data_IF_546348625328
#
_entry.id   IF_546348625328
#
_cell.length_a   1.000
_cell.length_b   1.000
_cell.length_c   1.000
_cell.angle_alpha   90.00
_cell.angle_beta   90.00
_cell.angle_gamma   90.00
#
_symmetry.space_group_name_H-M   'P 1'
#
loop_
_entity.id
_entity.type
_entity.pdbx_description
1 polymer ?
#
# COMPACT_ATOMS: atom_id res chain seq x y z
N UNK A 1 4.07 -14.43 -6.72
CA UNK A 1 3.08 -13.95 -5.47
C UNK A 1 2.33 -13.37 -6.44
N UNK A 2 2.69 -12.20 -7.50
CA UNK A 2 1.62 -11.12 -8.21
C UNK A 2 1.11 -11.91 -9.69
N UNK A 3 1.08 -13.05 -8.97
CA UNK A 3 0.84 -14.22 -10.47
C UNK A 3 -0.96 -14.38 -10.72
N UNK A 4 -1.87 -13.75 -10.21
CA UNK A 4 -3.26 -14.29 -9.76
C UNK A 4 -4.50 -12.83 -9.50
N UNK A 5 -5.32 -13.17 -9.79
CA UNK A 5 -5.90 -11.97 -9.00
C UNK A 5 -6.22 -11.43 -7.84
N UNK A 6 -6.05 -10.51 -7.57
CA UNK A 6 -6.04 -9.69 -5.92
C UNK A 6 -7.07 -9.62 -5.46
N UNK A 7 -7.58 -10.05 -4.04
CA UNK A 7 -9.14 -9.74 -3.60
C UNK A 7 -9.41 -9.43 -2.29
N UNK A 8 -9.73 -8.05 -1.89
CA UNK A 8 -10.08 -7.56 -1.57
C UNK A 8 -11.80 -7.97 -0.46
N UNK A 9 -11.62 -8.25 0.90
CA UNK A 9 -12.91 -8.33 1.73
C UNK A 9 -13.46 -7.14 2.31
N UNK A 10 -14.51 -7.41 3.05
CA UNK A 10 -15.19 -6.70 4.45
C UNK A 10 -14.62 -4.82 4.00
N UNK A 11 -13.73 -4.56 5.34
CA UNK A 11 -14.08 -2.92 4.94
C UNK A 11 -12.85 -2.69 3.84
N UNK A 12 -11.93 -3.49 3.80
CA UNK A 12 -10.93 -3.01 3.02
C UNK A 12 -11.34 -3.20 1.21
N UNK A 13 -11.89 -3.73 1.30
CA UNK A 13 -13.12 -3.74 -0.45
C UNK A 13 -13.65 -2.52 -0.45
N UNK A 14 -14.17 -2.31 0.92
CA UNK A 14 -15.50 -0.92 0.96
C UNK A 14 -14.41 0.56 0.42
N UNK A 15 -13.56 0.20 1.25
CA UNK A 15 -12.46 1.91 1.49
C UNK A 15 -12.19 1.53 0.34
N UNK A 16 -11.66 0.84 -0.39
CA UNK A 16 -10.71 1.00 -1.68
C UNK A 16 -11.70 1.02 -3.00
N UNK A 17 -12.78 0.81 -3.21
CA UNK A 17 -13.87 1.37 -3.54
C UNK A 17 -13.98 3.12 -3.64
N UNK A 18 -13.81 3.40 -2.28
CA UNK A 18 -14.17 5.21 -1.81
C UNK A 18 -12.93 5.20 -2.56
N UNK A 19 -11.36 5.23 -2.60
CA UNK A 19 -10.03 5.26 -2.99
C UNK A 19 -9.99 5.75 -4.43
N UNK A 20 -10.41 4.61 -4.76
CA UNK A 20 -10.57 4.21 -6.62
C UNK A 20 -12.09 4.01 -7.33
N UNK A 21 -11.67 4.65 -8.57
CA UNK A 21 -12.68 4.07 -9.47
C UNK A 21 -13.65 2.77 -9.79
N UNK A 22 -14.76 2.52 -9.22
CA UNK A 22 -15.18 1.21 -9.20
C UNK A 22 -16.14 0.90 -10.40
N UNK A 23 -16.30 0.22 -11.16
CA UNK A 23 -17.53 -0.34 -11.68
C UNK A 23 -18.54 -0.63 -11.52
N UNK A 24 -18.21 -1.75 -10.59
CA UNK A 24 -19.29 -2.27 -9.95
C UNK A 24 -20.23 -0.74 -9.05
N UNK A 25 -19.24 -0.13 -8.64
CA UNK A 25 -20.66 1.44 -8.05
C UNK A 25 -21.12 2.93 -8.96
N UNK A 26 -21.65 2.15 -9.88
CA UNK A 26 -22.05 3.42 -10.89
C UNK A 26 -23.29 3.35 -10.70
N UNK A 27 -23.48 2.55 -9.91
CA UNK A 27 -25.40 3.04 -9.70
C UNK A 27 -25.69 4.48 -8.72
N UNK A 28 -25.01 4.91 -8.02
CA UNK A 28 -25.31 6.07 -7.21
C UNK A 28 -25.01 7.45 -8.06
N UNK A 29 -25.66 8.35 -8.39
CA UNK A 29 -25.45 9.55 -9.01
C UNK A 29 -24.69 10.39 -8.31
N UNK A 30 -23.50 9.94 -6.68
CA UNK A 30 -23.01 10.89 -6.14
C UNK A 30 -21.92 9.79 -5.75
N UNK A 31 -21.06 9.28 -6.34
CA UNK A 31 -19.80 8.77 -5.93
C UNK A 31 -19.14 10.28 -6.36
N UNK A 32 -18.40 10.27 -4.79
CA UNK A 32 -17.12 11.72 -4.66
C UNK A 32 -15.81 11.27 -5.60
N UNK A 33 -15.33 11.89 -5.96
CA UNK A 33 -14.48 11.75 -6.77
C UNK A 33 -13.14 11.12 -6.09
N UNK A 34 -12.48 10.05 -6.87
CA UNK A 34 -11.54 9.27 -6.11
C UNK A 34 -10.08 9.90 -6.49
N UNK A 35 -9.09 9.74 -5.41
CA UNK A 35 -7.19 9.72 -5.68
C UNK A 35 -6.98 9.57 -6.56
N UNK A 36 -7.31 7.99 -6.64
CA UNK A 36 -6.54 7.23 -7.48
C UNK A 36 -7.31 6.79 -8.58
N UNK A 37 -6.51 6.67 -9.47
CA UNK A 37 -6.89 6.11 -11.25
C UNK A 37 -7.59 4.86 -11.29
N UNK A 38 -6.91 3.90 -10.66
CA UNK A 38 -7.50 2.34 -10.27
C UNK A 38 -7.35 1.82 -9.43
N UNK A 39 -7.68 0.77 -8.68
CA UNK A 39 -7.42 0.05 -7.33
C UNK A 39 -6.47 -0.43 -7.32
N UNK A 40 -5.40 -0.74 -8.42
CA UNK A 40 -3.87 -1.36 -8.25
C UNK A 40 -3.05 -0.41 -7.98
N UNK A 41 -3.59 0.94 -8.32
CA UNK A 41 -2.80 2.62 -8.04
C UNK A 41 -2.90 2.74 -6.48
N UNK A 42 -4.05 2.77 -6.11
CA UNK A 42 -4.20 2.57 -4.57
C UNK A 42 -4.00 1.95 -3.74
N UNK A 43 -3.23 0.42 -4.35
CA UNK A 43 -2.86 -1.07 -3.81
C UNK A 43 -1.20 -0.14 -3.67
N UNK A 44 -0.63 -0.38 -4.03
CA UNK A 44 1.09 0.18 -4.76
C UNK A 44 0.99 1.96 -3.46
N UNK A 45 -0.03 2.70 -3.45
CA UNK A 45 0.48 3.27 -2.42
C UNK A 45 0.26 2.85 -1.28
N UNK A 46 -1.05 2.36 -1.14
CA UNK A 46 -0.99 1.43 0.41
C UNK A 46 -0.14 0.73 1.01
N UNK A 47 0.50 0.06 0.17
CA UNK A 47 1.95 -0.68 0.38
C UNK A 47 2.66 0.39 1.01
N UNK A 48 3.48 0.99 0.42
CA UNK A 48 4.32 1.74 1.00
C UNK A 48 3.95 2.55 2.17
N UNK A 49 3.03 3.43 2.03
CA UNK A 49 1.99 4.34 3.50
C UNK A 49 1.63 3.41 4.45
N UNK A 50 1.13 2.14 4.30
CA UNK A 50 1.14 1.18 5.43
C UNK A 50 2.20 0.88 5.94
N UNK A 51 3.64 0.37 5.50
CA UNK A 51 4.47 0.55 5.83
C UNK A 51 5.38 1.51 6.81
N UNK A 52 5.49 2.88 5.61
CA UNK A 52 5.91 4.15 6.52
C UNK A 52 4.97 4.47 7.80
N UNK A 53 4.02 4.07 7.74
CA UNK A 53 2.96 4.70 8.98
C UNK A 53 3.10 3.39 10.03
N UNK A 54 3.36 2.73 9.84
CA UNK A 54 3.72 1.39 10.80
C UNK A 54 2.01 0.73 10.61
N UNK A 55 1.67 1.30 10.02
CA UNK A 55 0.02 0.31 10.10
C UNK A 55 0.20 -1.09 9.37
N UNK A 56 -0.47 -1.91 10.11
CA UNK A 56 -0.93 -3.20 9.87
C UNK A 56 -2.51 -3.92 9.84
N UNK A 57 -3.00 -4.10 8.90
CA UNK A 57 -4.14 -4.66 9.25
C UNK A 57 -4.50 -6.27 8.80
N UNK A 58 -5.26 -7.03 9.71
CA UNK A 58 -5.88 -8.47 9.42
C UNK A 58 -7.03 -8.41 8.37
N UNK A 59 -6.75 -9.86 7.40
CA UNK A 59 -8.31 -9.33 6.58
C UNK A 59 -9.03 -9.78 7.93
N UNK A 60 -10.34 -9.22 6.86
CA UNK A 60 -11.81 -9.13 7.64
C UNK A 60 -12.93 -9.23 6.65
N UNK A 61 -13.31 -10.58 6.72
CA UNK A 61 -14.10 -11.48 5.73
C UNK A 61 -15.90 -10.56 6.11
N UNK A 62 -16.56 -9.91 5.28
CA UNK A 62 -17.97 -9.96 6.06
C UNK A 62 -18.49 -9.76 4.79
N UNK A 63 -19.35 -10.71 4.94
CA UNK A 63 -20.05 -11.69 3.61
C UNK A 63 -21.11 -10.40 3.38
N UNK A 64 -21.78 -9.45 4.22
CA UNK A 64 -22.46 -8.26 3.56
C UNK A 64 -21.59 -7.85 2.46
N UNK A 65 -20.34 -7.07 2.54
CA UNK A 65 -19.83 -6.46 1.60
C UNK A 65 -19.08 -7.10 0.30
N UNK A 66 -19.65 -6.88 -0.63
CA UNK A 66 -18.82 -7.58 -1.79
C UNK A 66 -17.49 -7.54 -2.20
N UNK A 67 -16.95 -8.51 -2.25
CA UNK A 67 -15.33 -8.37 -2.50
C UNK A 67 -14.85 -7.47 -3.50
N UNK A 68 -13.56 -6.80 -3.70
CA UNK A 68 -13.27 -5.87 -4.63
C UNK A 68 -12.48 -6.27 -5.00
N UNK A 69 -12.18 -7.07 -6.46
CA UNK A 69 -11.01 -8.08 -7.34
C UNK A 69 -10.44 -7.00 -8.06
N UNK A 70 -9.31 -7.09 -8.00
CA UNK A 70 -8.12 -6.82 -9.22
C UNK A 70 -7.77 -7.52 -10.20
N UNK A 71 -8.19 -7.79 -11.40
CA UNK A 71 -8.24 -8.62 -12.44
C UNK A 71 -6.75 -8.86 -12.62
N UNK A 72 -5.85 -9.84 -12.82
CA UNK A 72 -4.69 -10.58 -13.31
C UNK A 72 -4.27 -9.36 -14.29
N UNK A 73 -4.96 -9.09 -15.31
CA UNK A 73 -4.50 -8.21 -16.28
C UNK A 73 -3.56 -6.84 -15.54
N UNK A 74 -4.41 -6.56 -14.67
CA UNK A 74 -3.96 -4.90 -14.25
C UNK A 74 -2.83 -5.16 -13.01
N UNK A 75 -2.66 -6.31 -12.49
CA UNK A 75 -1.68 -7.12 -11.66
C UNK A 75 -0.87 -7.37 -12.64
N UNK A 76 -0.31 -7.98 -13.46
CA UNK A 76 0.67 -8.29 -14.50
C UNK A 76 1.41 -7.20 -14.81
N UNK A 77 0.39 -5.98 -15.12
CA UNK A 77 0.99 -4.36 -15.42
C UNK A 77 2.04 -3.99 -14.68
N UNK A 78 1.60 -3.90 -13.25
CA UNK A 78 1.94 -3.15 -12.10
C UNK A 78 2.74 -4.49 -11.71
N UNK A 79 3.30 -5.59 -12.15
CA UNK A 79 3.92 -6.81 -11.34
C UNK A 79 5.21 -6.04 -10.69
N UNK A 80 6.40 -5.54 -11.69
CA UNK A 80 7.37 -5.10 -11.25
C UNK A 80 7.71 -3.67 -10.10
N UNK A 81 6.35 -3.23 -9.91
CA UNK A 81 6.39 -1.64 -8.86
C UNK A 81 5.94 -2.36 -7.55
N UNK A 82 4.73 -4.10 -7.79
CA UNK A 82 4.36 -4.26 -6.64
C UNK A 82 5.43 -5.70 -5.84
N UNK A 83 6.53 -6.15 -7.02
CA UNK A 83 7.74 -6.90 -6.23
C UNK A 83 8.58 -5.81 -5.57
N UNK A 84 8.88 -4.52 -6.55
CA UNK A 84 10.05 -3.71 -5.62
C UNK A 84 9.21 -3.36 -4.11
N UNK A 85 8.37 -2.82 -4.34
CA UNK A 85 7.62 -2.41 -2.58
C UNK A 85 7.70 -3.57 -2.15
N UNK A 86 7.53 -4.74 -2.46
CA UNK A 86 7.79 -6.24 -1.41
C UNK A 86 8.92 -6.40 -1.00
N UNK A 87 9.90 -5.99 -2.08
CA UNK A 87 11.21 -6.40 -1.78
C UNK A 87 12.20 -5.29 -0.76
N UNK A 88 11.68 -4.06 -0.65
CA UNK A 88 11.96 -3.04 -0.07
C UNK A 88 11.41 -3.16 1.55
N UNK A 89 9.85 -3.57 1.63
CA UNK A 89 9.00 -3.62 3.09
C UNK A 89 10.00 -5.19 3.49
N UNK A 90 10.18 -6.04 2.69
CA UNK A 90 10.50 -7.20 3.69
C UNK A 90 12.55 -6.72 4.37
N UNK A 91 13.10 -6.09 3.45
CA UNK A 91 15.01 -5.42 3.63
C UNK A 91 14.23 -4.51 5.38
N UNK A 92 13.43 -4.10 4.83
CA UNK A 92 13.41 -2.84 6.17
C UNK A 92 12.08 -3.18 7.01
N UNK A 93 11.63 -4.15 7.31
CA UNK A 93 10.92 -4.23 8.21
C UNK A 93 11.56 -5.08 8.83
N UNK A 94 12.20 -4.54 10.12
CA UNK A 94 13.22 -5.15 11.04
C UNK A 94 12.26 -5.40 12.38
N UNK A 95 11.30 -5.34 12.17
CA UNK A 95 9.92 -5.13 13.60
C UNK A 95 10.11 -6.91 14.10
N UNK A 96 11.22 -6.87 14.99
CA UNK A 96 11.53 -8.03 16.06
C UNK A 96 12.66 -8.64 16.02
N UNK A 97 13.48 -7.65 15.36
CA UNK A 97 15.08 -7.83 15.45
C UNK A 97 15.39 -9.00 14.39
N UNK A 98 14.53 -8.86 13.58
CA UNK A 98 14.88 -10.09 12.58
C UNK A 98 16.38 -10.12 11.57
N UNK A 99 17.24 -10.92 11.92
CA UNK A 99 18.55 -10.94 11.37
C UNK A 99 18.24 -10.76 9.67
N UNK A 100 19.10 -9.70 9.31
CA UNK A 100 19.70 -9.07 7.84
C UNK A 100 19.87 -10.14 6.80
N UNK A 101 20.48 -11.02 7.06
CA UNK A 101 20.49 -12.69 5.60
C UNK A 101 19.09 -12.51 5.89
N UNK A 102 18.06 -13.07 7.14
CA UNK A 102 16.64 -13.23 6.53
C UNK A 102 16.06 -12.94 5.90
N UNK A 103 15.77 -11.39 5.96
CA UNK A 103 15.12 -10.17 5.26
C UNK A 103 15.86 -10.62 4.14
N UNK A 104 16.69 -10.56 3.42
CA UNK A 104 17.55 -10.33 2.92
C UNK A 104 17.19 -11.86 1.37
N UNK A 105 16.91 -12.68 2.23
CA UNK A 105 16.63 -14.16 1.84
C UNK A 105 14.69 -13.91 1.32
N UNK A 106 13.74 -13.56 2.49
CA UNK A 106 12.39 -13.30 2.11
C UNK A 106 12.22 -12.08 0.90
N UNK A 107 13.27 -11.23 0.81
CA UNK A 107 13.60 -10.20 -0.84
C UNK A 107 13.47 -10.81 -2.18
N UNK A 108 14.30 -11.40 -1.83
CA UNK A 108 15.28 -11.96 -2.98
C UNK A 108 15.62 -13.64 -3.23
N UNK A 109 15.62 -14.83 -2.33
CA UNK A 109 15.46 -16.20 -2.67
C UNK A 109 14.23 -16.90 -2.65
N UNK A 110 13.50 -16.02 -1.64
CA UNK A 110 12.01 -17.32 -1.15
C UNK A 110 11.15 -17.22 -2.62
N UNK A 111 11.23 -16.26 -3.28
CA UNK A 111 10.42 -15.66 -4.63
C UNK A 111 10.25 -17.27 -5.57
N UNK A 112 10.52 -18.33 -5.16
CA UNK A 112 10.43 -19.48 -6.38
C UNK A 112 9.46 -20.79 -5.36
N UNK A 113 9.55 -20.60 -3.78
CA UNK A 113 9.38 -21.57 -2.77
C UNK A 113 7.95 -20.26 -1.85
N UNK A 114 6.98 -21.45 -2.12
CA UNK A 114 5.67 -20.75 -1.61
C UNK A 114 5.87 -21.13 -0.56
N UNK A 115 6.40 -22.35 0.37
CA UNK A 115 6.28 -22.05 1.78
C UNK A 115 6.92 -20.94 2.37
N UNK A 116 8.13 -21.45 1.90
CA UNK A 116 9.11 -20.09 2.34
C UNK A 116 8.48 -18.50 1.81
N UNK A 117 7.83 -18.39 1.49
CA UNK A 117 7.50 -16.60 0.76
C UNK A 117 6.17 -16.57 1.81
N UNK A 118 5.66 -17.29 1.94
CA UNK A 118 4.15 -16.86 2.56
C UNK A 118 4.30 -15.95 3.78
N UNK A 119 5.29 -16.47 4.67
CA UNK A 119 5.35 -15.15 5.75
C UNK A 119 5.39 -13.76 5.11
N UNK A 120 6.09 -13.61 4.16
CA UNK A 120 6.68 -12.41 3.67
C UNK A 120 5.51 -11.81 3.38
N UNK A 121 4.63 -12.66 2.36
CA UNK A 121 3.29 -12.02 1.51
C UNK A 121 2.45 -11.97 2.51
N UNK A 122 2.01 -12.85 3.96
CA UNK A 122 1.51 -12.31 5.00
C UNK A 122 1.72 -10.82 5.36
N UNK A 123 2.76 -10.16 5.59
CA UNK A 123 3.35 -9.27 6.39
C UNK A 123 3.18 -8.16 5.42
N UNK A 124 3.27 -8.39 3.47
CA UNK A 124 2.98 -7.21 2.79
C UNK A 124 1.48 -6.96 2.85
N UNK A 125 1.05 -8.00 3.01
CA UNK A 125 -0.62 -7.86 2.96
C UNK A 125 -1.17 -6.90 4.02
N UNK A 126 -0.87 -7.63 5.17
CA UNK A 126 -1.19 -7.01 6.48
C UNK A 126 -0.59 -5.19 6.48
N UNK A 127 0.71 -4.86 5.82
CA UNK A 127 0.60 -3.32 5.33
C UNK A 127 -0.18 -2.56 4.89
N UNK A 128 -0.92 -3.37 2.99
CA UNK A 128 -1.21 -3.06 2.92
C UNK A 128 -3.04 -2.64 3.02
N UNK A 129 -3.21 -3.41 3.62
CA UNK A 129 -4.73 -3.31 4.13
C UNK A 129 -4.40 -2.32 5.21
N UNK A 130 -3.62 -2.40 6.15
CA UNK A 130 -3.03 -0.89 7.02
C UNK A 130 -2.94 0.53 6.39
N UNK A 131 -2.26 0.11 4.71
CA UNK A 131 -2.39 1.43 4.44
C UNK A 131 -3.78 2.01 3.79
N UNK A 132 -4.54 1.05 3.47
CA UNK A 132 -6.18 1.19 2.86
C UNK A 132 -6.54 2.05 3.71
N UNK A 133 -6.74 1.41 4.83
CA UNK A 133 -7.51 1.99 6.22
C UNK A 133 -6.87 3.61 6.56
N UNK A 134 -5.55 3.78 6.55
CA UNK A 134 -4.98 5.13 6.73
C UNK A 134 -5.23 5.81 5.80
N UNK A 135 -5.21 5.48 4.36
CA UNK A 135 -5.35 6.56 3.53
C UNK A 135 -6.77 6.81 3.22
N UNK A 136 -7.94 5.58 3.62
CA UNK A 136 -9.50 6.42 3.75
C UNK A 136 -9.77 7.04 5.02
N UNK A 137 -8.68 6.72 6.25
CA UNK A 137 -9.29 7.73 6.96
C UNK A 137 -8.23 8.94 7.22
N UNK A 138 -7.51 9.18 6.08
CA UNK A 138 -6.99 10.77 6.19
C UNK A 138 -7.18 11.47 4.76
N UNK A 139 -7.94 10.51 4.05
CA UNK A 139 -8.94 11.44 2.72
C UNK A 139 -10.11 11.91 3.10
N UNK A 140 -10.99 10.91 3.67
CA UNK A 140 -12.71 10.67 3.46
C UNK A 140 -13.35 10.52 4.83
N UNK A 141 -12.68 10.21 5.55
CA UNK A 141 -13.24 10.05 7.20
C UNK A 141 -13.52 11.43 7.48
N UNK A 142 -15.00 11.34 8.25
CA UNK A 142 -15.42 12.82 8.45
C UNK A 142 -15.13 13.94 7.46
N UNK A 143 -15.43 13.56 6.58
CA UNK A 143 -15.78 14.44 5.23
C UNK A 143 -16.82 14.56 5.17
N UNK A 144 -17.12 15.55 4.29
CA UNK A 144 -18.89 15.52 4.40
C UNK A 144 -18.86 16.01 2.80
N UNK A 145 -17.94 16.59 2.25
CA UNK A 145 -18.29 17.02 0.83
C UNK A 145 -16.68 16.92 -0.16
N UNK A 146 -16.80 17.42 -1.53
CA UNK A 146 -15.39 16.97 -2.50
C UNK A 146 -14.43 18.12 -1.98
N UNK A 147 -14.56 19.70 -0.80
CA UNK A 147 -13.82 20.91 -0.62
C UNK A 147 -13.24 20.47 0.57
N UNK A 148 -13.96 19.68 1.29
CA UNK A 148 -12.99 18.81 2.26
C UNK A 148 -12.26 17.84 2.21
N UNK A 149 -12.62 16.70 1.19
CA UNK A 149 -11.96 16.18 0.62
C UNK A 149 -10.33 16.19 0.03
N UNK A 150 -10.67 17.57 -0.86
CA UNK A 150 -9.24 17.92 -1.23
C UNK A 150 -8.42 18.92 -0.16
N UNK A 151 -8.89 19.31 0.58
CA UNK A 151 -8.24 19.80 1.73
C UNK A 151 -7.34 18.86 2.84
N UNK A 152 -7.90 17.82 3.28
CA UNK A 152 -7.48 16.58 3.88
C UNK A 152 -6.35 16.07 2.88
N UNK A 153 -6.51 15.77 1.64
CA UNK A 153 -5.17 15.32 0.52
C UNK A 153 -4.44 16.54 0.72
N UNK A 154 -4.77 17.97 0.90
CA UNK A 154 -3.21 18.56 0.72
C UNK A 154 -2.71 18.84 2.00
N UNK A 155 -3.22 18.64 3.45
CA UNK A 155 -2.96 18.37 4.20
C UNK A 155 -1.74 17.39 4.64
N UNK A 156 -2.38 16.21 3.62
CA UNK A 156 -1.86 14.79 4.07
C UNK A 156 -0.80 14.98 3.23
N UNK A 157 -0.60 15.54 2.07
CA UNK A 157 0.70 15.47 0.66
C UNK A 157 1.89 16.90 1.90
N UNK A 158 1.04 17.55 2.42
CA UNK A 158 2.03 18.57 3.11
C UNK A 158 2.68 18.02 4.35
N UNK A 159 2.22 16.75 4.86
CA UNK A 159 2.68 16.67 6.20
C UNK A 159 3.29 15.41 5.97
N UNK A 160 3.17 14.21 4.76
CA UNK A 160 4.29 14.05 4.21
C UNK A 160 5.96 14.80 3.61
N UNK A 161 5.56 16.10 3.27
CA UNK A 161 6.85 16.96 3.05
C UNK A 161 7.24 17.25 4.06
N UNK A 162 6.94 17.88 5.22
CA UNK A 162 7.67 17.86 6.36
C UNK A 162 8.29 17.03 7.36
N UNK A 163 7.57 15.70 7.36
CA UNK A 163 8.48 14.66 7.92
C UNK A 163 9.30 13.99 6.89
N UNK A 164 9.12 13.71 5.80
CA UNK A 164 10.56 13.00 4.94
C UNK A 164 11.14 14.04 4.21
N UNK A 165 10.81 15.25 3.50
CA UNK A 165 11.03 16.26 2.41
C UNK A 165 11.95 17.36 3.35
N UNK A 166 11.94 17.64 4.10
CA UNK A 166 12.46 18.71 5.13
C UNK A 166 13.86 18.56 5.63
N UNK A 167 14.70 18.98 5.30
CA UNK A 167 16.24 19.06 5.38
C UNK A 167 17.31 17.42 5.82
N UNK A 168 17.73 17.25 5.14
CA UNK A 168 19.17 16.16 4.81
C UNK A 168 18.72 15.04 4.62
N UNK A 169 17.96 14.03 4.41
CA UNK A 169 17.95 12.74 4.28
C UNK A 169 18.32 12.53 2.72
N UNK A 170 17.70 13.43 1.57
CA UNK A 170 18.87 13.06 0.04
C UNK A 170 20.27 13.44 0.43
N UNK A 171 20.67 14.11 1.43
CA UNK A 171 22.34 14.92 1.73
C UNK A 171 23.05 13.55 2.04
N UNK A 172 22.40 12.77 2.97
CA UNK A 172 22.84 11.22 3.91
C UNK A 172 22.64 10.58 2.96
N UNK A 173 21.17 10.16 2.27
CA UNK A 173 21.84 9.34 0.75
C UNK A 173 22.87 9.27 0.36
N UNK A 174 23.22 10.93 -0.37
CA UNK A 174 24.38 10.97 -0.98
C UNK A 174 25.68 10.68 -0.36
N UNK A 175 25.86 10.94 1.04
CA UNK A 175 26.82 11.19 1.85
C UNK A 175 27.33 9.59 1.99
N UNK A 176 26.13 8.77 2.31
CA UNK A 176 26.34 7.28 2.58
C UNK A 176 26.44 6.31 1.20
N UNK A 177 26.09 6.71 0.04
CA UNK A 177 26.86 6.42 -1.30
C UNK A 177 28.14 6.50 -1.72
N UNK A 178 28.19 7.54 -1.32
CA UNK A 178 29.72 8.29 -1.49
C UNK A 178 30.92 7.87 -0.57
N UNK A 179 30.63 7.27 0.59
CA UNK A 179 30.89 6.76 1.48
C UNK A 179 31.23 5.10 1.31
N UNK A 180 30.49 4.16 0.74
CA UNK A 180 30.35 3.17 -0.35
C UNK A 180 31.22 2.71 -1.31
N UNK A 181 31.15 3.86 -1.77
CA UNK A 181 32.19 3.96 -3.20
C UNK A 181 31.59 3.58 -4.55
N UNK A 182 29.96 3.51 -4.26
CA UNK A 182 28.97 3.94 -5.33
C UNK A 182 29.02 5.05 -5.53
#
# INVERSE_FOLDING_TARGET
>A
MFDSDILFYGKHADYLRQLAPSKQYKEKTEQRRTFFNSNIEAVLAAAAIGFIKGKKSQIERDTRIADNRIFYEAVSRHKEELELIYRLIMLLDDKGNLPANTRIDKAFRYDANDELRKPGDEVFWAYVRGGIEYLYDVLYKESENTQEDIQKAVEFVESFRVTYLEDGMINEIYGMCNKTGI
#
